data_IF_622556196768
#
_entry.id   IF_622556196768
#
_cell.length_a   1.000
_cell.length_b   1.000
_cell.length_c   1.000
_cell.angle_alpha   90.00
_cell.angle_beta   90.00
_cell.angle_gamma   90.00
#
_symmetry.space_group_name_H-M   'P 1'
#
loop_
_entity.id
_entity.type
_entity.pdbx_description
1 polymer ?
#
# COMPACT_ATOMS: atom_id res chain seq x y z
N UNK A 1 -10.14 14.28 0.58
CA UNK A 1 -9.06 12.87 1.19
C UNK A 1 -7.95 12.94 1.02
N UNK A 2 -6.89 13.11 1.93
CA UNK A 2 -5.23 12.75 1.28
C UNK A 2 -5.20 11.50 2.03
N UNK A 3 -4.19 10.97 0.65
CA UNK A 3 -3.52 9.52 0.44
C UNK A 3 -3.01 9.05 2.15
N UNK A 4 -2.36 10.40 2.99
CA UNK A 4 -2.20 9.92 4.62
C UNK A 4 -3.01 9.46 5.59
N UNK A 5 -4.53 9.80 5.09
CA UNK A 5 -5.75 9.69 5.74
C UNK A 5 -6.20 7.87 5.42
N UNK A 6 -5.52 7.51 4.46
CA UNK A 6 -6.00 6.13 4.32
C UNK A 6 -5.21 5.02 3.66
N UNK A 7 -4.05 5.18 4.04
CA UNK A 7 -2.73 4.66 3.88
C UNK A 7 -1.82 4.19 5.17
N UNK A 8 -1.60 2.41 4.97
CA UNK A 8 -1.42 1.59 5.98
C UNK A 8 -0.15 2.40 6.65
N UNK A 9 0.06 2.33 7.77
CA UNK A 9 1.51 2.50 8.56
C UNK A 9 1.95 1.48 10.17
N UNK A 10 3.22 1.27 10.48
CA UNK A 10 4.37 1.77 9.35
C UNK A 10 4.87 0.79 8.57
N UNK A 11 5.40 0.99 7.80
CA UNK A 11 5.91 0.47 6.67
C UNK A 11 7.28 -0.27 6.94
N UNK A 12 7.52 -1.15 6.44
CA UNK A 12 8.98 -2.21 6.50
C UNK A 12 9.72 -1.54 6.01
N UNK A 13 10.93 -1.66 6.04
CA UNK A 13 12.36 -0.80 5.43
C UNK A 13 13.11 -1.95 5.56
N UNK A 14 13.52 -2.51 4.69
CA UNK A 14 14.83 -3.54 4.77
C UNK A 14 15.83 -2.60 3.78
N UNK A 15 17.29 -2.81 3.80
CA UNK A 15 18.73 -2.97 3.07
C UNK A 15 18.64 -3.63 2.01
N UNK A 16 19.17 -3.48 1.00
CA UNK A 16 19.10 -4.29 -0.32
C UNK A 16 19.90 -5.55 0.22
N UNK A 17 20.86 -5.92 1.33
CA UNK A 17 21.74 -6.73 1.49
C UNK A 17 20.96 -7.83 2.39
N UNK A 18 19.92 -7.68 2.92
CA UNK A 18 18.97 -8.34 4.04
C UNK A 18 18.66 -9.46 3.12
N UNK A 19 18.83 -10.95 3.61
CA UNK A 19 18.24 -12.08 2.99
C UNK A 19 16.41 -11.78 2.73
N UNK A 20 16.93 -13.03 1.80
CA UNK A 20 15.39 -13.26 1.74
C UNK A 20 14.26 -13.60 2.47
N UNK A 21 15.02 -14.70 3.21
CA UNK A 21 14.39 -15.60 4.42
C UNK A 21 14.25 -14.17 5.62
N UNK A 22 14.98 -13.28 5.54
CA UNK A 22 14.89 -12.26 6.74
C UNK A 22 13.29 -11.44 6.24
N UNK A 23 13.41 -10.95 5.55
CA UNK A 23 12.32 -9.95 4.45
C UNK A 23 11.22 -10.74 4.27
N UNK A 24 10.93 -12.39 4.43
CA UNK A 24 10.00 -13.28 4.76
C UNK A 24 9.20 -13.23 6.15
N UNK A 25 10.37 -13.07 7.08
CA UNK A 25 10.35 -13.44 8.09
C UNK A 25 9.28 -11.95 8.56
N UNK A 26 9.88 -11.16 8.28
CA UNK A 26 9.49 -9.53 8.38
C UNK A 26 7.68 -9.56 8.51
N UNK A 27 7.52 -10.28 7.16
CA UNK A 27 6.29 -9.93 5.92
C UNK A 27 5.49 -11.12 7.39
N UNK A 28 5.83 -11.95 7.73
CA UNK A 28 4.89 -12.96 8.70
C UNK A 28 4.50 -11.57 10.44
N UNK A 29 5.14 -11.62 10.51
CA UNK A 29 5.42 -10.37 11.77
C UNK A 29 4.80 -9.58 11.74
N UNK A 30 4.48 -8.53 10.59
CA UNK A 30 3.76 -7.72 10.26
C UNK A 30 2.63 -8.03 9.66
N UNK A 31 2.17 -8.72 9.01
CA UNK A 31 1.44 -9.16 8.18
C UNK A 31 1.24 -8.51 7.40
N UNK A 32 2.43 -8.10 6.45
CA UNK A 32 2.24 -7.05 5.02
C UNK A 32 3.01 -8.19 4.26
N UNK A 33 2.24 -7.87 3.21
CA UNK A 33 3.22 -9.08 1.64
C UNK A 33 3.73 -7.84 1.07
N UNK A 34 4.40 -6.67 1.21
CA UNK A 34 5.27 -6.23 0.74
C UNK A 34 6.06 -5.32 1.68
N UNK A 35 7.70 -5.28 1.27
CA UNK A 35 8.58 -4.77 2.00
C UNK A 35 8.94 -3.59 1.16
N UNK A 36 9.61 -2.37 1.55
CA UNK A 36 10.17 -1.54 0.69
C UNK A 36 11.84 -1.71 1.19
N UNK A 37 12.31 -1.61 -0.13
CA UNK A 37 14.29 -1.86 -0.18
C UNK A 37 14.61 -0.30 -0.18
N UNK A 38 15.23 -0.11 0.58
CA UNK A 38 16.05 1.08 0.79
C UNK A 38 17.13 0.83 1.23
N UNK A 39 18.42 2.38 0.59
CA UNK A 39 19.37 1.90 1.10
C UNK A 39 20.01 3.72 1.21
N UNK A 40 19.94 4.47 2.07
CA UNK A 40 20.17 6.03 2.90
C UNK A 40 18.40 6.16 2.70
N UNK A 41 18.39 7.53 1.57
CA UNK A 41 17.50 8.52 1.76
C UNK A 41 16.46 8.16 0.82
N UNK A 42 16.64 7.20 -0.37
CA UNK A 42 15.92 6.64 -1.47
C UNK A 42 15.44 5.79 -1.47
N UNK A 43 14.32 5.49 -2.00
CA UNK A 43 14.01 3.58 -2.41
C UNK A 43 14.33 3.19 -3.33
N UNK A 44 15.31 2.04 -2.91
CA UNK A 44 15.74 1.07 -4.00
C UNK A 44 14.94 0.13 -4.77
N UNK A 45 14.05 -0.52 -4.43
CA UNK A 45 12.88 -0.90 -4.91
C UNK A 45 11.80 -1.24 -3.90
N UNK A 46 10.98 -2.33 -4.21
CA UNK A 46 10.24 -3.01 -3.49
C UNK A 46 9.94 -4.62 -3.62
N UNK A 47 9.96 -5.31 -2.63
CA UNK A 47 9.39 -7.03 -2.85
C UNK A 47 8.44 -6.79 -2.43
N UNK A 48 7.41 -7.99 -3.24
CA UNK A 48 5.83 -8.56 -2.41
C UNK A 48 6.61 -9.88 -1.92
N UNK A 49 5.26 -10.42 -1.52
CA UNK A 49 5.11 -11.65 -1.44
C UNK A 49 5.36 -13.11 -2.56
N UNK A 50 4.62 -12.69 -3.72
CA UNK A 50 4.68 -13.23 -4.91
C UNK A 50 5.81 -13.06 -5.32
N UNK A 51 6.89 -11.98 -5.23
CA UNK A 51 8.04 -11.94 -5.92
C UNK A 51 9.18 -13.10 -5.18
N UNK A 52 8.70 -13.22 -3.94
CA UNK A 52 9.85 -14.21 -2.89
C UNK A 52 9.22 -15.57 -3.83
N UNK A 53 8.28 -16.28 -3.85
CA UNK A 53 7.37 -16.98 -4.25
C UNK A 53 8.02 -17.66 -5.57
N UNK A 54 8.20 -16.54 -6.60
CA UNK A 54 8.99 -16.74 -8.22
C UNK A 54 10.04 -16.62 -8.47
N UNK A 55 10.73 -15.28 -7.93
CA UNK A 55 11.96 -15.07 -8.11
C UNK A 55 12.98 -15.78 -6.75
N UNK A 56 12.56 -15.91 -6.15
CA UNK A 56 13.59 -16.91 -5.37
C UNK A 56 13.35 -18.63 -5.06
N UNK A 57 11.47 -18.65 -4.63
CA UNK A 57 11.79 -20.34 -4.92
C UNK A 57 11.50 -21.20 -5.77
N UNK A 58 10.72 -20.38 -6.17
CA UNK A 58 10.55 -21.26 -8.34
C UNK A 58 11.99 -21.27 -9.06
N UNK A 59 12.79 -20.28 -8.64
CA UNK A 59 14.49 -20.31 -9.20
C UNK A 59 15.23 -21.12 -8.81
N UNK A 60 14.88 -21.86 -7.41
CA UNK A 60 15.81 -22.99 -6.60
C UNK A 60 16.96 -21.49 -5.93
N UNK A 61 16.43 -20.65 -5.67
CA UNK A 61 17.40 -19.55 -5.18
C UNK A 61 17.09 -20.12 -3.28
N UNK A 62 18.20 -19.94 -2.88
CA UNK A 62 18.54 -19.94 -1.09
C UNK A 62 17.72 -18.58 -0.42
N UNK A 63 17.52 -19.23 0.93
CA UNK A 63 17.03 -17.71 1.63
C UNK A 63 17.97 -16.79 2.62
N UNK A 64 19.38 -17.61 2.14
CA UNK A 64 20.46 -16.07 1.95
C UNK A 64 20.96 -15.00 0.55
N UNK A 65 19.72 -15.30 -0.45
CA UNK A 65 19.90 -14.46 -1.45
C UNK A 65 19.06 -13.19 -1.10
N UNK A 66 20.49 -11.89 -1.74
CA UNK A 66 20.10 -10.82 -1.08
C UNK A 66 18.75 -10.22 -1.51
N UNK A 67 17.99 -9.53 -0.73
CA UNK A 67 16.63 -8.59 -1.17
C UNK A 67 17.17 -7.74 -2.74
N UNK A 68 17.88 -7.28 -2.55
CA UNK A 68 18.04 -6.50 -3.91
C UNK A 68 18.59 -7.37 -5.00
N UNK A 69 18.97 -8.16 -5.38
CA UNK A 69 18.46 -9.22 -6.14
C UNK A 69 17.60 -9.88 -7.11
N UNK A 70 16.37 -9.28 -6.11
CA UNK A 70 15.26 -10.22 -6.66
C UNK A 70 13.71 -8.86 -6.26
N UNK A 71 14.40 -7.79 -5.83
CA UNK A 71 13.45 -6.86 -5.61
C UNK A 71 12.60 -6.02 -6.82
N UNK A 72 12.05 -5.15 -7.39
CA UNK A 72 11.70 -4.71 -8.41
C UNK A 72 11.82 -3.20 -8.15
N UNK A 73 12.50 -2.55 -8.98
CA UNK A 73 13.50 -1.45 -9.55
C UNK A 73 12.50 -0.37 -9.73
N UNK A 74 11.85 -0.58 -10.41
CA UNK A 74 10.30 0.48 -10.87
C UNK A 74 9.45 0.73 -9.89
N UNK A 75 9.48 1.98 -9.53
CA UNK A 75 8.63 2.28 -8.27
C UNK A 75 8.04 3.02 -8.18
N UNK A 76 6.50 2.93 -8.87
CA UNK A 76 5.73 4.04 -8.46
C UNK A 76 5.37 4.53 -7.25
N UNK A 77 5.56 5.68 -6.50
CA UNK A 77 5.33 6.78 -5.24
C UNK A 77 4.24 7.70 -5.50
N UNK A 78 3.21 7.73 -4.62
CA UNK A 78 2.75 8.53 -4.54
C UNK A 78 3.05 9.38 -3.06
N UNK A 79 2.51 10.75 -2.77
CA UNK A 79 2.49 11.32 -1.95
C UNK A 79 1.94 11.47 -0.62
N UNK A 80 2.04 11.89 0.34
CA UNK A 80 1.07 11.74 1.55
C UNK A 80 0.45 12.60 1.87
N UNK A 81 0.50 13.87 1.30
CA UNK A 81 -0.15 14.64 0.85
C UNK A 81 -0.74 15.09 -0.09
N UNK A 82 -1.05 13.97 -1.26
CA UNK A 82 -1.73 14.03 -2.38
C UNK A 82 -2.99 13.72 -2.25
N UNK A 83 -4.31 14.11 -3.05
CA UNK A 83 -5.45 14.04 -2.74
C UNK A 83 -5.42 12.23 -3.27
N UNK A 84 -6.61 11.74 -2.77
CA UNK A 84 -6.84 10.30 -2.99
C UNK A 84 -7.18 9.56 -4.62
N UNK A 85 -7.52 11.14 -5.50
CA UNK A 85 -7.79 10.68 -7.17
C UNK A 85 -6.29 10.74 -7.67
N UNK A 86 -5.24 11.17 -7.13
CA UNK A 86 -3.89 11.18 -8.01
C UNK A 86 -3.64 9.72 -7.68
N UNK A 87 -4.02 8.98 -6.42
CA UNK A 87 -3.86 7.18 -5.47
C UNK A 87 -4.73 6.85 -7.46
N UNK A 88 -5.52 7.14 -7.13
CA UNK A 88 -6.77 6.72 -8.27
C UNK A 88 -6.70 6.30 -10.01
N UNK A 89 -5.62 7.40 -10.34
CA UNK A 89 -5.30 7.90 -11.82
C UNK A 89 -3.83 6.99 -11.36
N UNK A 90 -3.31 7.10 -10.53
CA UNK A 90 -2.12 5.57 -10.53
C UNK A 90 -2.24 4.44 -10.57
N UNK A 91 -3.05 3.81 -9.99
CA UNK A 91 -3.62 2.62 -10.34
C UNK A 91 -4.18 2.58 -11.48
N UNK A 92 -5.17 3.35 -11.77
CA UNK A 92 -5.37 3.29 -13.50
C UNK A 92 -4.67 3.07 -14.95
N UNK A 93 -3.01 4.03 -14.42
CA UNK A 93 -2.24 3.85 -15.65
C UNK A 93 -1.31 2.87 -15.38
N UNK A 94 -1.01 1.81 -14.14
CA UNK A 94 -0.25 0.80 -13.50
C UNK A 94 -1.04 -0.48 -13.66
N UNK A 95 -0.58 -1.63 -13.25
CA UNK A 95 -0.33 -2.56 -13.04
C UNK A 95 -0.80 -2.94 -11.34
N UNK A 96 0.09 -2.04 -10.91
CA UNK A 96 0.55 -2.00 -9.13
C UNK A 96 -1.04 -2.33 -8.84
N UNK A 97 -0.91 -3.12 -7.65
CA UNK A 97 -1.81 -3.21 -6.68
C UNK A 97 -1.43 -2.24 -5.56
N UNK A 98 0.13 -1.86 -5.28
CA UNK A 98 0.54 -1.25 -3.92
C UNK A 98 1.33 -0.14 -4.73
N UNK A 99 1.30 1.12 -3.32
CA UNK A 99 2.03 1.92 -4.03
C UNK A 99 2.62 2.62 -2.71
N UNK A 100 3.86 2.56 -2.63
CA UNK A 100 4.63 3.43 -1.46
C UNK A 100 4.28 4.86 -0.98
N UNK A 101 4.57 5.48 0.08
CA UNK A 101 3.49 6.57 0.08
C UNK A 101 4.84 7.29 0.31
N UNK A 102 5.08 8.49 0.03
CA UNK A 102 6.26 9.64 0.46
C UNK A 102 5.96 10.63 1.38
N UNK A 103 7.04 11.41 1.88
CA UNK A 103 6.44 12.44 2.87
C UNK A 103 7.95 12.46 2.81
N UNK A 104 8.51 13.71 3.53
CA UNK A 104 9.55 14.36 4.02
C UNK A 104 10.54 12.80 4.76
N UNK A 105 12.16 13.02 4.93
CA UNK A 105 12.46 11.81 4.97
C UNK A 105 12.57 10.60 4.34
N UNK A 106 11.74 9.96 3.67
CA UNK A 106 11.59 9.29 2.60
C UNK A 106 10.23 8.16 2.79
N UNK A 107 9.80 7.05 2.63
CA UNK A 107 8.30 6.49 2.65
C UNK A 107 8.29 6.38 4.35
N UNK A 108 6.96 6.43 4.40
CA UNK A 108 6.06 6.74 5.34
C UNK A 108 4.93 6.04 5.08
N UNK A 109 4.64 5.23 4.52
CA UNK A 109 3.49 4.28 4.61
C UNK A 109 3.34 3.54 2.96
N UNK A 110 2.13 2.92 3.08
CA UNK A 110 1.79 1.92 1.67
C UNK A 110 0.44 1.93 1.51
N UNK A 111 -0.02 2.19 0.39
CA UNK A 111 -1.42 2.10 -0.21
C UNK A 111 -1.93 1.37 -1.13
N UNK A 112 -2.22 0.63 -0.49
CA UNK A 112 -3.06 -1.21 -1.14
C UNK A 112 -4.58 -0.32 -2.28
N UNK A 113 -4.70 -0.83 -3.91
CA UNK A 113 -5.83 -0.24 -4.01
C UNK A 113 -7.07 -1.24 -3.33
N UNK A 114 -7.00 -2.08 -2.83
CA UNK A 114 -8.11 -3.09 -1.83
C UNK A 114 -8.68 -1.92 -0.31
N UNK A 115 -7.62 -1.06 -0.18
CA UNK A 115 -7.99 -0.69 0.89
C UNK A 115 -8.53 0.77 0.72
N UNK A 116 -7.90 1.53 -0.55
CA UNK A 116 -8.50 2.37 -1.01
C UNK A 116 -10.12 2.24 -1.91
N UNK A 117 -10.58 1.17 -2.08
CA UNK A 117 -11.48 0.72 -2.45
C UNK A 117 -12.84 0.48 -1.36
N UNK A 118 -11.97 0.03 -0.17
CA UNK A 118 -12.79 -0.17 0.80
C UNK A 118 -13.29 1.02 1.92
N UNK A 119 -12.09 1.99 1.64
CA UNK A 119 -12.42 3.50 1.89
C UNK A 119 -13.46 4.47 1.32
N UNK A 120 -13.85 3.99 -0.25
CA UNK A 120 -14.58 4.48 -1.16
C UNK A 120 -15.59 4.13 -0.65
N UNK A 121 -15.93 2.78 -0.33
CA UNK A 121 -17.10 2.05 -0.28
C UNK A 121 -17.62 2.16 1.35
N UNK A 122 -16.82 2.74 2.22
CA UNK A 122 -17.28 3.43 3.42
C UNK A 122 -17.75 4.94 3.73
N UNK A 123 -16.98 5.55 2.93
CA UNK A 123 -17.38 6.66 2.52
C UNK A 123 -18.83 7.11 1.63
N UNK A 124 -18.96 6.06 1.00
CA UNK A 124 -20.43 6.02 -0.29
C UNK A 124 -21.47 5.18 1.08
N UNK A 125 -21.55 4.32 1.83
CA UNK A 125 -22.70 4.07 2.83
C UNK A 125 -22.87 5.13 3.69
N UNK A 126 -21.35 6.20 4.28
CA UNK A 126 -22.12 7.16 5.39
C UNK A 126 -22.40 8.17 4.61
N UNK A 127 -22.33 8.65 3.15
CA UNK A 127 -23.14 9.94 2.09
C UNK A 127 -24.59 9.01 2.13
N UNK A 128 -25.00 7.69 2.19
CA UNK A 128 -26.32 7.66 1.67
C UNK A 128 -27.44 7.06 3.22
N UNK A 129 -26.45 7.04 4.26
CA UNK A 129 -27.69 7.39 5.32
C UNK A 129 -28.59 8.23 5.79
N UNK A 130 -28.39 9.01 5.17
CA UNK A 130 -28.72 10.53 5.25
C UNK A 130 -29.69 10.36 4.25
N UNK A 131 -29.60 9.92 3.34
CA UNK A 131 -30.66 9.86 2.06
C UNK A 131 -31.35 8.79 2.40
N UNK A 132 -31.11 7.36 3.30
CA UNK A 132 -32.02 6.34 3.86
C UNK A 132 -32.56 7.22 4.62
N UNK A 133 -32.39 7.83 5.67
CA UNK A 133 -33.37 8.23 6.91
C UNK A 133 -34.46 9.25 5.82
N UNK A 134 -33.62 9.75 5.48
CA UNK A 134 -34.98 11.05 4.86
C UNK A 134 -36.03 10.55 4.38
N UNK A 135 -35.86 9.16 3.86
CA UNK A 135 -36.95 7.93 3.09
C UNK A 135 -37.56 7.47 3.95
N UNK A 136 -36.89 6.86 5.24
CA UNK A 136 -37.83 6.21 6.32
C UNK A 136 -38.47 6.91 6.89
N UNK A 137 -37.98 8.09 7.67
CA UNK A 137 -38.13 8.96 8.57
C UNK A 137 -39.47 10.51 7.76
N UNK A 138 -40.12 9.96 6.94
CA UNK A 138 -40.94 11.10 6.86
C UNK A 138 -40.70 12.35 7.38
N UNK A 139 -40.59 13.56 7.23
CA UNK A 139 -40.64 15.10 8.49
C UNK A 139 -42.18 14.82 8.32
N UNK A 140 -42.06 15.30 9.58
CA UNK A 140 -43.57 15.83 10.23
C UNK A 140 -43.45 17.19 9.59
N UNK A 141 -44.74 17.63 8.78
CA UNK A 141 -45.09 18.61 8.39
C UNK A 141 -45.32 19.56 9.98
N UNK A 142 -44.34 20.25 10.41
CA UNK A 142 -45.18 20.94 11.32
C UNK A 142 -46.08 22.22 11.15
N UNK A 143 -47.18 21.61 11.87
CA UNK A 143 -48.45 22.98 11.43
C UNK A 143 -48.17 23.97 12.22
#
# INVERSE_FOLDING_TARGET
MKIKDVMSTPVVVVPPITPVRDVARHMDFSGVGCVVVSEGPGIAGVVTDRDLAVRVLALDKGGDTPVGEVMSEHVVMVRADDEVEVAFDTFRRHSFRRLPVAAEGGVVGMLTLDDLLLQMHQLGADLLTPVVKAISEPQRESD
#
